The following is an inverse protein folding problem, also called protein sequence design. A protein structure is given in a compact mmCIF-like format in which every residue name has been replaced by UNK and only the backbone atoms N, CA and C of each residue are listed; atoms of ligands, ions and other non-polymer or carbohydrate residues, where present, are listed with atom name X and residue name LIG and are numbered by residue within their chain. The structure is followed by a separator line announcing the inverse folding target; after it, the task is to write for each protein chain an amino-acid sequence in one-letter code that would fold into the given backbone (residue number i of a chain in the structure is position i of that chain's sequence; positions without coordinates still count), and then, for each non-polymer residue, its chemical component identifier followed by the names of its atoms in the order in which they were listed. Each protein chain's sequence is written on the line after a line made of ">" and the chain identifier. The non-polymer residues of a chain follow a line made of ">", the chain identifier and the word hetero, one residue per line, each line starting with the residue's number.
data_IF_908207684918
#
_entry.id   IF_908207684918
#
_cell.length_a   1.000
_cell.length_b   1.000
_cell.length_c   1.000
_cell.angle_alpha   90.00
_cell.angle_beta   90.00
_cell.angle_gamma   90.00
#
_symmetry.space_group_name_H-M   'P 1'
#
loop_
_entity.id
_entity.type
_entity.pdbx_description
1 polymer ?
#
# COMPACT_ATOMS: atom_id res chain seq x y z
N UNK A 1 -31.27 -9.01 16.14
CA UNK A 1 -30.31 -8.03 16.99
C UNK A 1 -31.41 -6.88 17.31
N UNK A 2 -31.36 -6.89 18.24
CA UNK A 2 -32.08 -4.80 19.45
C UNK A 2 -30.77 -4.00 18.89
N UNK A 3 -29.63 -4.06 19.15
CA UNK A 3 -28.97 -3.28 18.15
C UNK A 3 -27.74 -3.39 16.85
N UNK A 4 -27.23 -2.77 16.24
CA UNK A 4 -26.82 -3.43 14.70
C UNK A 4 -25.43 -2.53 15.17
N UNK A 5 -24.06 -2.42 14.74
CA UNK A 5 -23.33 -1.67 14.59
C UNK A 5 -22.42 -2.17 13.57
N UNK A 6 -21.90 -1.52 12.80
CA UNK A 6 -21.65 -1.75 10.96
C UNK A 6 -19.81 -1.38 11.48
N UNK A 7 -18.85 -1.50 11.58
CA UNK A 7 -17.48 -1.41 11.64
C UNK A 7 -16.71 -1.73 10.53
N UNK A 8 -17.35 -1.79 9.05
CA UNK A 8 -16.88 -2.35 7.82
C UNK A 8 -15.75 -2.06 7.65
N UNK A 9 -15.22 -0.37 7.51
CA UNK A 9 -14.02 -0.11 7.02
C UNK A 9 -14.62 0.59 5.84
N UNK A 10 -14.15 2.06 5.77
CA UNK A 10 -13.91 2.74 4.48
C UNK A 10 -13.39 2.15 3.34
N UNK A 11 -12.17 1.91 3.89
CA UNK A 11 -11.52 1.45 3.04
C UNK A 11 -10.83 0.11 2.81
N UNK A 12 -11.36 -0.78 2.81
CA UNK A 12 -11.57 -2.34 2.86
C UNK A 12 -11.66 -3.18 1.70
N UNK A 13 -12.38 -2.45 0.73
CA UNK A 13 -12.93 -3.10 -0.47
C UNK A 13 -12.00 -2.98 -1.42
N UNK A 14 -11.64 -3.67 -2.18
CA UNK A 14 -10.12 -3.73 -3.24
C UNK A 14 -11.17 -2.77 -4.50
N UNK A 15 -10.40 -1.73 -4.96
CA UNK A 15 -10.98 -1.43 -6.89
C UNK A 15 -10.01 -2.02 -7.58
N UNK A 16 -10.12 -2.76 -7.87
CA UNK A 16 -9.34 -3.66 -9.35
C UNK A 16 -9.85 -3.05 -10.51
N UNK A 17 -9.44 -2.44 -10.95
CA UNK A 17 -9.61 -1.60 -12.01
C UNK A 17 -9.86 -2.44 -13.47
N UNK A 18 -10.61 -2.24 -14.43
CA UNK A 18 -11.06 -2.59 -15.44
C UNK A 18 -9.93 -2.41 -16.85
N UNK A 19 -9.33 -3.24 -17.14
CA UNK A 19 -8.38 -3.42 -17.98
C UNK A 19 -8.31 -4.47 -18.76
N UNK A 20 -8.88 -4.09 -20.37
CA UNK A 20 -8.81 -5.17 -21.72
C UNK A 20 -7.79 -5.98 -21.05
N UNK A 21 -8.19 -7.21 -21.33
CA UNK A 21 -6.89 -8.62 -21.76
C UNK A 21 -6.39 -8.67 -20.25
N UNK A 22 -6.83 -8.19 -18.96
CA UNK A 22 -5.72 -8.08 -17.92
C UNK A 22 -5.87 -9.67 -17.22
N UNK A 23 -7.11 -10.42 -17.85
CA UNK A 23 -6.94 -11.85 -16.80
C UNK A 23 -6.20 -12.85 -18.23
N UNK A 24 -6.21 -12.47 -18.99
CA UNK A 24 -5.06 -13.21 -19.74
C UNK A 24 -3.22 -13.16 -19.68
N UNK A 25 -2.51 -12.02 -18.67
CA UNK A 25 -1.55 -11.77 -18.02
C UNK A 25 -0.96 -13.24 -17.43
N UNK A 26 0.27 -13.90 -18.21
CA UNK A 26 0.11 -15.09 -17.49
C UNK A 26 1.17 -14.85 -15.96
N UNK A 27 1.74 -13.66 -15.71
CA UNK A 27 2.28 -12.97 -14.21
C UNK A 27 1.55 -12.88 -13.06
N UNK A 28 2.37 -12.18 -12.21
CA UNK A 28 1.31 -12.46 -10.93
C UNK A 28 0.49 -10.62 -10.79
N UNK A 29 -0.78 -10.72 -10.31
CA UNK A 29 -1.28 -9.97 -10.41
C UNK A 29 -1.54 -10.06 -8.97
N UNK A 30 -1.42 -8.47 -8.08
CA UNK A 30 -1.81 -8.62 -6.54
C UNK A 30 -2.50 -7.19 -6.58
N UNK A 31 -3.40 -6.87 -5.64
CA UNK A 31 -4.27 -5.87 -5.12
C UNK A 31 -3.52 -5.26 -4.03
N UNK A 32 -3.32 -4.06 -3.62
CA UNK A 32 -2.21 -3.99 -2.40
C UNK A 32 -3.44 -4.06 -1.03
N UNK A 33 -4.78 -3.79 -1.63
CA UNK A 33 -5.96 -4.24 -0.38
C UNK A 33 -5.55 -5.67 -0.08
N UNK A 34 -5.09 -6.59 -0.86
CA UNK A 34 -4.97 -8.30 -0.85
C UNK A 34 -3.80 -8.79 -1.43
N UNK A 35 -2.80 -8.39 -0.75
CA UNK A 35 -1.67 -8.66 -0.51
C UNK A 35 -0.91 -10.05 -0.26
N UNK A 36 -0.78 -10.67 -1.19
CA UNK A 36 0.26 -11.96 -1.35
C UNK A 36 1.32 -11.92 -0.49
N UNK A 37 1.52 -11.94 0.80
CA UNK A 37 2.68 -12.57 1.65
C UNK A 37 3.94 -13.26 1.80
N UNK A 38 3.60 -14.48 0.47
CA UNK A 38 4.47 -15.67 -0.25
C UNK A 38 4.98 -14.44 -1.34
N UNK A 39 4.57 -13.74 -2.44
CA UNK A 39 4.97 -12.80 -3.35
C UNK A 39 6.59 -11.88 -2.16
N UNK A 40 7.21 -12.61 -3.44
CA UNK A 40 9.38 -12.41 -3.47
C UNK A 40 9.40 -11.44 -4.61
N UNK A 41 9.40 -10.12 -4.32
CA UNK A 41 9.53 -8.80 -5.38
C UNK A 41 11.14 -9.40 -5.84
N UNK A 42 12.22 -10.08 -5.55
CA UNK A 42 13.86 -9.42 -5.66
C UNK A 42 13.44 -10.43 -7.31
N UNK A 43 14.33 -9.35 -7.68
CA UNK A 43 15.16 -9.85 -9.18
C UNK A 43 13.49 -9.91 -10.76
N UNK A 44 12.37 -9.53 -9.80
CA UNK A 44 11.07 -9.46 -10.56
C UNK A 44 10.92 -7.83 -11.49
N UNK A 45 10.79 -8.09 -12.68
CA UNK A 45 10.04 -6.90 -13.12
C UNK A 45 8.59 -6.58 -13.18
N UNK A 46 8.34 -5.70 -12.28
CA UNK A 46 7.06 -5.21 -11.72
C UNK A 46 6.38 -3.98 -12.41
N UNK A 47 5.24 -3.96 -12.61
CA UNK A 47 4.41 -3.03 -13.18
C UNK A 47 3.67 -2.35 -12.17
N UNK A 48 3.45 -1.28 -11.21
CA UNK A 48 2.70 -0.47 -10.49
C UNK A 48 1.63 0.28 -11.44
N UNK A 49 0.50 -0.27 -10.88
CA UNK A 49 -0.54 1.12 -11.62
C UNK A 49 -1.32 1.60 -10.28
N UNK A 50 -1.04 3.00 -10.33
CA UNK A 50 -1.65 4.13 -9.51
C UNK A 50 -0.59 4.72 -9.13
N UNK A 51 -1.09 6.03 -8.38
CA UNK A 51 0.47 7.03 -7.46
C UNK A 51 -0.06 7.58 -6.73
N UNK A 52 -1.00 6.72 -5.65
CA UNK A 52 -1.81 7.21 -4.26
C UNK A 52 -0.67 7.05 -3.42
N UNK A 53 -1.49 7.15 -1.93
CA UNK A 53 -0.57 7.09 -0.85
C UNK A 53 -0.19 5.49 -0.46
N UNK A 54 -0.93 4.80 -0.93
CA UNK A 54 -0.75 3.39 -0.69
C UNK A 54 0.56 2.99 -1.68
N UNK A 55 0.67 4.02 -2.88
CA UNK A 55 1.74 3.21 -4.14
C UNK A 55 3.52 4.50 -3.59
N UNK A 56 2.96 5.58 -2.69
CA UNK A 56 4.00 6.36 -2.09
C UNK A 56 4.96 5.64 -1.24
N UNK A 57 4.30 4.45 -0.23
CA UNK A 57 4.87 3.80 0.33
C UNK A 57 5.36 2.49 -0.16
N UNK A 58 4.91 1.74 -1.16
CA UNK A 58 5.23 0.41 -1.69
C UNK A 58 6.32 0.46 -2.59
N UNK A 59 6.26 1.55 -3.70
CA UNK A 59 7.26 2.23 -4.78
C UNK A 59 8.50 2.11 -4.20
N UNK A 60 9.24 3.00 -3.44
CA UNK A 60 10.26 2.70 -2.44
C UNK A 60 10.72 1.70 -2.18
N UNK A 61 10.27 0.53 -1.72
CA UNK A 61 10.29 -1.07 -0.99
C UNK A 61 10.53 -1.96 -2.19
N UNK A 62 9.80 -1.93 -3.28
CA UNK A 62 9.62 -2.57 -4.72
C UNK A 62 10.93 -1.86 -5.22
N UNK A 63 11.00 -0.90 -5.33
CA UNK A 63 12.39 -0.46 -6.61
C UNK A 63 13.85 -0.74 -5.90
N UNK A 64 14.38 -0.77 -4.52
CA UNK A 64 15.43 -2.08 -4.59
C UNK A 64 15.20 -3.04 -4.09
N UNK A 65 14.16 -4.01 -5.00
CA UNK A 65 14.42 -5.34 -4.51
C UNK A 65 14.19 -5.58 -5.71
N UNK A 66 13.17 -4.99 -6.62
CA UNK A 66 12.80 -5.70 -8.33
C UNK A 66 13.80 -5.01 -9.07
N UNK A 67 14.28 -6.05 -9.98
CA UNK A 67 14.66 -5.95 -10.90
C UNK A 67 14.43 -4.79 -12.00
N UNK A 68 13.41 -4.46 -12.22
CA UNK A 68 13.17 -3.42 -13.29
C UNK A 68 11.82 -2.96 -12.58
N UNK A 69 10.98 -1.80 -12.45
CA UNK A 69 10.02 -1.37 -12.11
C UNK A 69 9.47 -0.37 -12.85
N UNK A 70 8.44 -0.53 -13.23
CA UNK A 70 7.66 0.30 -14.33
C UNK A 70 6.44 0.82 -13.40
N UNK A 71 5.82 2.45 -13.17
CA UNK A 71 5.16 2.65 -12.54
C UNK A 71 4.59 3.40 -13.86
N UNK A 72 2.63 2.89 -13.75
CA UNK A 72 1.76 3.53 -14.67
C UNK A 72 0.95 4.99 -13.62
N UNK A 73 1.45 5.62 -13.72
CA UNK A 73 0.78 6.78 -13.54
C UNK A 73 -0.79 7.83 -14.13
N UNK A 74 -1.55 7.59 -13.90
CA UNK A 74 -2.59 8.50 -14.34
C UNK A 74 -2.95 10.15 -14.22
N UNK A 75 -2.60 10.25 -12.59
CA UNK A 75 -2.60 11.38 -12.54
C UNK A 75 -1.96 11.87 -10.92
N UNK A 76 -0.44 12.79 -11.16
CA UNK A 76 0.52 13.00 -10.28
C UNK A 76 0.09 13.64 -9.13
N UNK A 77 0.24 12.90 -8.09
CA UNK A 77 -0.33 13.61 -6.56
C UNK A 77 1.12 14.18 -6.05
N UNK A 78 0.84 15.61 -4.76
CA UNK A 78 1.83 15.56 -4.14
C UNK A 78 2.51 15.43 -3.37
N UNK A 79 3.51 15.13 -2.76
CA UNK A 79 4.72 14.47 -2.26
C UNK A 79 5.55 15.27 -1.73
N UNK A 80 5.20 14.87 -0.38
CA UNK A 80 6.22 15.61 0.56
C UNK A 80 7.34 14.98 1.58
N UNK A 81 8.31 15.03 2.07
CA UNK A 81 9.17 14.56 3.05
C UNK A 81 8.10 14.05 3.91
N UNK A 82 7.89 12.91 4.42
CA UNK A 82 7.54 12.28 5.67
C UNK A 82 8.91 12.07 6.72
N UNK A 83 8.67 12.68 8.07
CA UNK A 83 9.96 12.60 8.35
C UNK A 83 9.37 11.77 9.40
N UNK A 84 9.85 10.19 9.54
CA UNK A 84 9.24 8.98 10.73
C UNK A 84 10.95 9.44 11.44
N UNK A 85 10.52 9.36 12.89
CA UNK A 85 11.65 9.31 13.47
C UNK A 85 10.71 8.07 15.01
N UNK A 86 12.09 7.32 15.18
CA UNK A 86 11.63 5.81 16.13
C UNK A 86 10.62 6.90 17.78
N UNK A 87 10.03 6.28 17.71
CA UNK A 87 9.18 7.37 19.36
C UNK A 87 10.09 6.11 20.47
N UNK A 88 10.99 7.59 21.38
CA UNK A 88 11.78 6.76 22.13
C UNK A 88 10.22 6.29 23.59
N UNK A 89 10.90 5.22 24.49
CA UNK A 89 10.10 4.43 25.01
C UNK A 89 9.88 5.77 26.38
N UNK A 90 10.25 6.53 26.69
CA UNK A 90 9.90 7.60 27.18
C UNK A 90 8.61 8.30 27.05
N UNK A 91 9.10 8.97 25.70
CA UNK A 91 7.95 9.42 24.49
C UNK A 91 6.33 8.53 24.91
N UNK A 92 6.77 7.08 24.21
CA UNK A 92 5.42 6.30 23.99
C UNK A 92 4.71 5.97 26.07
N UNK A 93 5.59 5.71 26.89
CA UNK A 93 5.35 6.35 28.16
C UNK A 93 4.13 7.50 29.00
N UNK A 94 4.75 8.39 28.31
CA UNK A 94 3.96 9.77 28.90
C UNK A 94 2.88 10.31 27.98
N UNK A 95 2.50 9.73 26.95
CA UNK A 95 1.45 9.32 25.69
C UNK A 95 0.23 8.75 26.32
N UNK A 96 0.63 7.31 27.12
CA UNK A 96 -0.40 6.37 27.32
C UNK A 96 -1.09 6.94 28.71
N UNK A 97 -0.58 7.44 30.07
CA UNK A 97 -0.30 8.31 30.83
C UNK A 97 -1.12 9.36 30.79
N UNK A 98 -0.64 9.91 29.87
CA UNK A 98 -1.28 11.35 29.79
C UNK A 98 -2.13 11.57 27.96
N UNK A 99 -2.93 10.97 27.61
CA UNK A 99 -3.89 11.13 26.10
C UNK A 99 -3.99 12.84 26.34
N UNK A 100 -3.60 13.37 25.13
CA UNK A 100 -3.82 15.21 25.08
C UNK A 100 -3.95 14.69 23.51
#
# INVERSE_FOLDING_TARGET
>A
ARYLITATGFLSQPLTPEIPGITGFEGTIIHTADWDDSYDPTNRRIGIIGTGATAVQLIPELARAAADLTVYQRTPIWVVPKVDVPFSARAKRLFARLPL
#
